data_IF_598279942256
#
_entry.id   IF_598279942256
#
_cell.length_a   1.000
_cell.length_b   1.000
_cell.length_c   1.000
_cell.angle_alpha   90.00
_cell.angle_beta   90.00
_cell.angle_gamma   90.00
#
_symmetry.space_group_name_H-M   'P 1'
#
loop_
_entity.id
_entity.type
_entity.pdbx_description
1 polymer ?
#
# COMPACT_ATOMS: atom_id res chain seq x y z
N UNK A 1 -1.61 0.79 -26.97
CA UNK A 1 -0.41 -0.36 -27.07
C UNK A 1 -0.36 -1.25 -25.88
N UNK A 2 -0.52 -2.83 -25.62
CA UNK A 2 -0.22 -3.26 -24.78
C UNK A 2 1.57 -3.58 -24.84
N UNK A 3 1.61 -4.74 -23.99
CA UNK A 3 3.21 -5.26 -23.76
C UNK A 3 2.57 -6.43 -23.02
N UNK A 4 3.22 -7.64 -23.24
CA UNK A 4 3.18 -8.61 -22.46
C UNK A 4 3.96 -9.86 -22.56
N UNK A 5 4.43 -9.90 -21.31
CA UNK A 5 5.93 -11.38 -21.37
C UNK A 5 5.39 -12.09 -20.11
N UNK A 6 6.13 -13.02 -19.64
CA UNK A 6 5.73 -14.49 -18.88
C UNK A 6 5.91 -13.21 -17.24
N UNK A 7 6.09 -12.42 -16.48
CA UNK A 7 5.77 -11.77 -15.82
C UNK A 7 5.27 -10.25 -15.94
N UNK A 8 5.44 -9.85 -16.72
CA UNK A 8 5.05 -8.29 -17.10
C UNK A 8 3.61 -8.34 -17.87
N UNK A 9 2.72 -7.55 -17.84
CA UNK A 9 1.66 -7.47 -18.58
C UNK A 9 1.53 -5.80 -18.48
N UNK A 10 1.33 -4.77 -19.11
CA UNK A 10 1.08 -3.65 -19.38
C UNK A 10 -0.12 -3.30 -20.56
N UNK A 11 -0.89 -2.41 -20.22
CA UNK A 11 -2.08 -2.17 -20.48
C UNK A 11 -2.62 -0.86 -20.89
N UNK A 12 -2.48 -0.54 -22.05
CA UNK A 12 -3.04 1.28 -22.19
C UNK A 12 -4.78 1.56 -22.21
N UNK A 13 -5.02 2.73 -21.62
CA UNK A 13 -6.34 2.70 -21.61
C UNK A 13 -7.00 3.13 -20.54
N UNK A 14 -8.06 3.40 -20.42
CA UNK A 14 -9.26 3.50 -18.91
C UNK A 14 -8.95 2.35 -18.41
N UNK A 15 -8.83 2.62 -16.82
CA UNK A 15 -8.87 1.36 -15.82
C UNK A 15 -9.67 0.47 -15.27
N UNK A 16 -11.02 1.68 -15.59
CA UNK A 16 -12.55 0.61 -15.18
C UNK A 16 -12.84 -0.17 -16.62
N UNK A 17 -12.22 -0.14 -17.91
CA UNK A 17 -12.34 -0.81 -19.15
C UNK A 17 -11.55 -2.19 -19.31
N UNK A 18 -9.96 -1.23 -18.53
CA UNK A 18 -9.29 -2.18 -19.00
C UNK A 18 -8.90 -3.63 -17.55
N UNK A 19 -9.14 -3.27 -16.35
CA UNK A 19 -9.35 -4.47 -15.48
C UNK A 19 -10.46 -5.20 -15.86
N UNK A 20 -11.61 -5.10 -16.56
CA UNK A 20 -12.14 -6.28 -17.14
C UNK A 20 -11.47 -7.52 -17.99
N UNK A 21 -10.65 -6.87 -18.37
CA UNK A 21 -9.59 -8.07 -19.04
C UNK A 21 -8.56 -8.59 -17.98
N UNK A 22 -8.71 -8.61 -17.16
CA UNK A 22 -7.89 -9.21 -16.21
C UNK A 22 -9.16 -10.44 -15.53
N UNK A 23 -8.22 -11.76 -15.18
CA UNK A 23 -9.14 -12.50 -14.63
C UNK A 23 -9.19 -12.49 -13.68
N UNK A 24 -10.72 -12.88 -13.21
CA UNK A 24 -10.66 -13.17 -11.76
C UNK A 24 -10.13 -13.76 -10.70
N UNK A 25 -9.76 -13.37 -9.29
CA UNK A 25 -8.75 -14.47 -8.86
C UNK A 25 -7.44 -14.27 -9.24
N UNK A 26 -6.69 -13.74 -9.78
CA UNK A 26 -5.13 -13.69 -10.13
C UNK A 26 -4.19 -12.64 -9.90
N UNK A 27 -5.08 -11.70 -8.91
CA UNK A 27 -3.95 -10.72 -8.43
C UNK A 27 -4.20 -11.02 -6.79
N UNK A 28 -2.46 -11.19 -6.12
CA UNK A 28 -2.25 -11.29 -4.86
C UNK A 28 -2.26 -10.03 -4.15
N UNK A 29 -1.89 -8.59 -4.70
CA UNK A 29 -1.69 -7.36 -3.98
C UNK A 29 -2.19 -6.00 -5.36
N UNK A 30 -3.19 -4.84 -4.46
CA UNK A 30 -3.47 -4.18 -5.73
C UNK A 30 -2.29 -2.70 -4.89
N UNK A 31 -1.55 -2.11 -5.51
CA UNK A 31 -1.11 -1.35 -4.52
C UNK A 31 -0.88 -0.04 -6.31
N UNK A 32 -1.54 0.80 -5.97
CA UNK A 32 -1.77 2.32 -6.79
C UNK A 32 -1.82 3.27 -6.02
N UNK A 33 -1.61 4.19 -6.81
CA UNK A 33 -1.55 6.05 -6.31
C UNK A 33 -2.62 6.68 -7.48
N UNK A 34 -4.10 6.43 -7.07
CA UNK A 34 -4.70 6.65 -8.01
C UNK A 34 -5.59 8.43 -7.94
N UNK A 35 -5.71 8.87 -9.13
CA UNK A 35 -5.78 10.25 -9.08
C UNK A 35 -7.55 10.72 -7.76
N UNK A 36 -6.49 11.89 -7.43
CA UNK A 36 -7.37 12.36 -6.39
C UNK A 36 -8.36 14.06 -6.48
N UNK A 37 -8.44 13.77 -7.55
CA UNK A 37 -8.85 15.35 -8.34
C UNK A 37 -8.33 16.86 -7.53
N UNK A 38 -7.20 16.66 -7.10
CA UNK A 38 -6.90 18.33 -6.41
C UNK A 38 -5.91 18.86 -7.01
N UNK A 39 -5.54 18.47 -8.52
CA UNK A 39 -4.28 19.02 -9.14
C UNK A 39 -5.22 20.23 -10.30
N UNK A 40 -4.67 20.56 -10.88
CA UNK A 40 -5.59 21.36 -12.33
C UNK A 40 -4.59 19.84 -13.81
N UNK A 41 -4.30 19.12 -13.10
CA UNK A 41 -4.08 18.31 -14.37
C UNK A 41 -5.29 17.55 -14.88
N UNK A 42 -5.17 17.30 -16.09
CA UNK A 42 -6.18 16.50 -16.98
C UNK A 42 -6.54 14.97 -16.78
N UNK A 43 -5.26 14.72 -16.35
CA UNK A 43 -5.60 12.84 -15.64
C UNK A 43 -6.10 13.04 -14.41
N UNK A 44 -6.34 14.05 -13.33
CA UNK A 44 -6.09 14.17 -11.90
C UNK A 44 -7.82 14.32 -12.09
N UNK A 45 -8.75 13.12 -12.42
CA UNK A 45 -9.69 12.68 -12.28
C UNK A 45 -10.24 11.65 -11.18
N UNK A 46 -10.89 11.66 -10.38
CA UNK A 46 -11.74 10.88 -9.35
C UNK A 46 -12.07 10.12 -10.09
N UNK A 47 -11.42 8.46 -9.96
CA UNK A 47 -11.96 7.46 -10.21
C UNK A 47 -13.30 7.11 -9.90
N UNK A 48 -14.52 6.82 -9.97
CA UNK A 48 -15.91 6.41 -9.50
C UNK A 48 -15.07 5.44 -8.49
N UNK A 49 -15.35 5.29 -7.19
CA UNK A 49 -15.03 4.43 -6.73
C UNK A 49 -15.53 3.32 -6.33
N UNK A 50 -17.25 3.28 -7.14
CA UNK A 50 -17.72 2.32 -6.35
C UNK A 50 -17.94 1.08 -8.01
N UNK A 51 -17.05 1.67 -8.98
CA UNK A 51 -16.88 1.43 -10.19
C UNK A 51 -15.62 0.38 -9.64
N UNK A 52 -14.50 1.22 -9.17
CA UNK A 52 -13.80 0.63 -8.70
C UNK A 52 -13.73 -1.07 -7.94
N UNK A 53 -14.24 -0.23 -6.81
CA UNK A 53 -14.26 -1.60 -5.94
C UNK A 53 -14.54 -2.92 -6.73
N UNK A 54 -15.91 -2.52 -7.43
CA UNK A 54 -16.73 -3.54 -8.03
C UNK A 54 -15.84 -4.05 -8.80
N UNK A 55 -14.81 -3.63 -9.45
CA UNK A 55 -13.42 -4.27 -10.41
C UNK A 55 -12.38 -4.64 -9.61
N UNK A 56 -12.22 -4.02 -8.73
CA UNK A 56 -11.19 -4.45 -7.78
C UNK A 56 -11.18 -5.78 -6.79
N UNK A 57 -12.31 -5.69 -6.30
CA UNK A 57 -12.53 -7.08 -5.23
C UNK A 57 -12.05 -8.27 -6.05
N UNK A 58 -13.21 -8.40 -6.86
CA UNK A 58 -13.25 -9.82 -7.74
C UNK A 58 -11.60 -10.48 -8.23
N UNK A 59 -10.65 -9.62 -8.79
CA UNK A 59 -9.40 -9.91 -9.00
C UNK A 59 -8.59 -10.41 -7.72
N UNK A 60 -9.10 -10.03 -6.89
CA UNK A 60 -8.22 -10.70 -5.49
C UNK A 60 -8.50 -12.18 -5.30
N UNK A 61 -6.55 -12.92 -5.54
CA UNK A 61 -6.86 -14.37 -5.48
C UNK A 61 -7.34 -14.93 -4.46
N UNK A 62 -7.30 -14.38 -3.47
CA UNK A 62 -7.81 -14.96 -1.91
C UNK A 62 -8.50 -13.65 -1.06
N UNK A 63 -9.56 -14.56 -0.04
CA UNK A 63 -9.75 -13.32 0.94
C UNK A 63 -9.12 -12.96 1.76
N UNK A 64 -7.60 -13.20 2.12
CA UNK A 64 -6.84 -12.85 2.60
C UNK A 64 -5.66 -11.61 2.00
N UNK A 65 -5.68 -11.44 0.69
CA UNK A 65 -5.03 -10.67 -0.12
C UNK A 65 -5.29 -9.05 -0.09
N UNK A 66 -4.61 -8.03 -0.17
CA UNK A 66 -4.90 -6.46 0.08
C UNK A 66 -5.15 -5.67 -1.22
N UNK A 67 -5.69 -4.58 -0.62
CA UNK A 67 -5.34 -3.43 -1.65
C UNK A 67 -4.97 -2.40 -0.90
N UNK A 68 -3.74 -1.70 -1.35
CA UNK A 68 -2.89 -0.38 -0.50
C UNK A 68 -3.59 0.72 -1.43
N UNK A 69 -3.95 1.65 -1.29
CA UNK A 69 -4.05 2.95 -1.77
C UNK A 69 -3.46 4.14 -1.42
N UNK A 70 -2.76 4.94 -1.71
CA UNK A 70 -2.19 6.39 -1.44
C UNK A 70 -3.35 7.11 -1.52
N UNK A 71 -3.45 8.55 -0.97
CA UNK A 71 -4.17 9.27 -0.96
C UNK A 71 -4.23 10.23 0.26
N UNK A 72 -4.44 11.34 -0.05
CA UNK A 72 -4.55 12.94 0.42
C UNK A 72 -5.65 13.42 1.02
N UNK A 73 -5.69 14.40 1.97
CA UNK A 73 -7.10 14.36 1.95
C UNK A 73 -7.23 15.53 1.75
N UNK A 74 -8.88 15.74 1.46
CA UNK A 74 -10.20 15.06 1.91
C UNK A 74 -10.33 13.74 0.80
N UNK A 75 -9.33 13.44 0.17
CA UNK A 75 -9.77 11.96 -0.82
C UNK A 75 -9.66 11.05 -0.11
N UNK A 76 -8.94 11.01 1.20
CA UNK A 76 -8.62 9.68 1.74
C UNK A 76 -9.37 8.95 2.57
N UNK A 77 -10.05 10.46 3.22
CA UNK A 77 -11.34 10.03 4.14
C UNK A 77 -12.71 9.08 2.91
N UNK A 78 -12.94 10.45 1.90
CA UNK A 78 -13.79 9.31 1.10
C UNK A 78 -13.39 8.14 0.78
N UNK A 79 -11.99 8.03 0.51
CA UNK A 79 -11.92 6.58 0.28
C UNK A 79 -11.93 5.11 0.89
N UNK A 80 -11.93 5.97 2.40
CA UNK A 80 -12.35 4.85 3.33
C UNK A 80 -13.43 4.82 3.76
N UNK A 81 -13.78 5.82 3.71
CA UNK A 81 -15.27 5.67 3.89
C UNK A 81 -16.33 4.93 2.95
N UNK A 82 -15.68 4.98 1.17
CA UNK A 82 -16.61 4.10 0.33
C UNK A 82 -16.16 2.10 0.63
N UNK A 83 -15.58 1.97 1.18
CA UNK A 83 -14.96 0.63 2.04
C UNK A 83 -14.46 0.39 3.16
N UNK A 84 -15.76 0.83 3.97
CA UNK A 84 -15.38 0.58 5.59
C UNK A 84 -15.25 -0.69 5.81
N UNK A 85 -15.85 -1.73 5.58
CA UNK A 85 -15.83 -3.42 5.74
C UNK A 85 -14.24 -3.42 5.56
N UNK A 86 -13.66 -3.69 4.52
CA UNK A 86 -12.83 -3.84 3.65
C UNK A 86 -11.71 -2.97 4.82
N UNK A 87 -11.54 -1.84 5.00
CA UNK A 87 -10.47 -1.11 5.45
C UNK A 87 -10.00 -1.69 7.40
N UNK A 88 -8.41 -1.49 7.02
CA UNK A 88 -8.20 -1.99 8.28
C UNK A 88 -6.89 -1.10 8.91
N UNK A 89 -6.36 -0.39 8.41
CA UNK A 89 -5.26 0.76 8.97
C UNK A 89 -4.52 1.26 7.89
N UNK A 90 -4.07 2.56 8.50
CA UNK A 90 -3.20 3.13 7.28
C UNK A 90 -1.56 3.75 7.94
N UNK A 91 -0.75 3.20 6.95
CA UNK A 91 0.23 3.96 7.06
C UNK A 91 0.66 5.44 6.58
N UNK A 92 1.36 6.36 6.73
CA UNK A 92 2.03 7.48 6.79
C UNK A 92 2.97 7.50 6.21
N UNK A 93 3.29 7.83 4.96
CA UNK A 93 4.46 8.02 4.26
C UNK A 93 4.95 9.68 4.82
N UNK A 94 5.82 9.89 5.20
CA UNK A 94 6.55 11.14 5.81
C UNK A 94 8.10 11.08 4.48
N UNK A 95 7.79 12.70 4.23
CA UNK A 95 8.29 12.76 2.87
C UNK A 95 9.59 13.97 3.00
N UNK A 96 10.65 14.05 3.14
CA UNK A 96 11.81 14.73 3.01
C UNK A 96 11.46 15.52 2.85
N UNK A 97 10.70 16.24 2.01
CA UNK A 97 10.47 18.00 1.31
C UNK A 97 8.86 18.01 1.47
N UNK A 98 8.47 18.84 2.45
CA UNK A 98 6.73 18.94 2.16
C UNK A 98 6.82 19.76 0.78
N UNK A 99 5.23 20.02 0.46
CA UNK A 99 4.21 20.43 -0.63
C UNK A 99 3.69 21.45 0.22
N UNK A 100 3.52 22.53 -0.87
CA UNK A 100 2.76 23.68 -0.69
C UNK A 100 2.48 24.90 0.03
N UNK A 101 3.94 25.76 -0.29
CA UNK A 101 4.57 26.46 0.00
C UNK A 101 3.58 27.78 -0.24
N UNK A 102 2.64 27.90 -1.82
CA UNK A 102 2.29 28.90 -2.16
C UNK A 102 1.09 29.13 -0.65
N UNK A 103 0.44 28.25 -0.35
CA UNK A 103 -0.46 28.86 1.32
C UNK A 103 0.35 27.94 2.45
N UNK A 104 1.61 28.54 2.56
CA UNK A 104 2.21 28.51 4.06
C UNK A 104 1.83 28.89 5.04
N UNK A 105 1.45 30.41 4.63
CA UNK A 105 0.43 31.75 5.45
C UNK A 105 -1.02 30.95 5.98
N UNK A 106 -1.60 30.28 5.15
CA UNK A 106 -3.00 30.07 5.63
C UNK A 106 -3.29 28.59 6.43
N UNK A 107 -2.18 27.45 6.39
CA UNK A 107 -2.04 26.24 6.42
C UNK A 107 -0.94 25.58 6.32
N UNK A 108 -0.90 24.11 7.36
CA UNK A 108 0.23 23.48 7.20
C UNK A 108 1.02 23.18 5.84
N UNK A 109 2.32 23.03 5.93
CA UNK A 109 2.79 22.24 4.60
C UNK A 109 2.28 20.97 4.97
N UNK A 110 2.41 19.77 3.81
CA UNK A 110 1.74 19.18 3.45
C UNK A 110 3.30 17.90 3.86
N UNK A 111 3.72 17.35 4.57
CA UNK A 111 4.93 16.63 4.49
C UNK A 111 4.40 14.90 5.23
N UNK A 112 3.22 14.30 4.91
CA UNK A 112 2.56 13.10 5.19
C UNK A 112 1.35 13.06 4.38
N UNK A 113 1.77 11.82 3.70
CA UNK A 113 0.51 10.92 2.80
C UNK A 113 0.04 9.89 3.25
N UNK A 114 -1.10 9.61 2.85
CA UNK A 114 -1.78 8.21 4.28
C UNK A 114 -1.40 7.36 2.88
N UNK A 115 -1.10 6.15 3.14
CA UNK A 115 -1.86 5.00 2.26
C UNK A 115 -2.35 4.12 3.23
N UNK A 116 -4.05 3.92 2.66
CA UNK A 116 -4.92 3.30 3.41
C UNK A 116 -4.80 1.66 3.01
N UNK A 117 -4.84 0.58 3.88
CA UNK A 117 -4.67 -0.38 3.20
C UNK A 117 -6.05 -1.44 3.75
N UNK A 118 -6.78 -2.04 2.74
CA UNK A 118 -7.62 -2.80 2.70
C UNK A 118 -7.58 -4.26 2.65
N UNK A 119 -8.46 -4.88 3.30
CA UNK A 119 -8.44 -6.69 2.66
C UNK A 119 -9.74 -7.34 3.28
N UNK A 120 -10.53 -8.73 2.93
CA UNK A 120 -11.09 -9.52 3.53
C UNK A 120 -10.41 -10.25 4.63
N UNK A 121 -9.48 -10.12 4.76
CA UNK A 121 -8.78 -11.04 5.97
C UNK A 121 -8.79 -10.01 7.48
N UNK A 122 -8.53 -11.30 7.96
CA UNK A 122 -8.68 -10.43 10.04
C UNK A 122 -7.19 -10.13 9.82
N UNK A 123 -7.37 -9.08 11.01
CA UNK A 123 -5.72 -8.69 11.82
C UNK A 123 -5.67 -9.21 13.07
N UNK A 124 -6.41 -10.10 13.27
CA UNK A 124 -6.69 -10.52 15.03
C UNK A 124 -5.74 -11.49 15.32
N UNK A 125 -5.23 -11.86 16.46
CA UNK A 125 -4.32 -12.99 16.61
C UNK A 125 -4.59 -14.39 17.05
N UNK A 126 -4.32 -15.62 16.12
CA UNK A 126 -5.30 -16.63 16.10
C UNK A 126 -6.34 -17.13 15.46
N UNK A 127 -6.89 -15.76 14.20
CA UNK A 127 -7.59 -15.87 13.15
C UNK A 127 -6.71 -17.04 12.16
N UNK A 128 -8.02 -17.90 11.54
CA UNK A 128 -7.86 -18.99 10.55
C UNK A 128 -7.13 -17.95 9.26
N UNK A 129 -8.24 -16.56 9.01
CA UNK A 129 -8.27 -15.55 7.86
C UNK A 129 -7.27 -14.71 8.00
N UNK A 130 -6.02 -14.52 8.61
CA UNK A 130 -5.75 -13.33 9.06
C UNK A 130 -4.66 -12.64 7.58
N UNK A 131 -4.89 -11.41 6.62
CA UNK A 131 -4.50 -11.26 5.92
C UNK A 131 -3.12 -11.24 5.85
N UNK A 132 -2.30 -11.15 4.56
CA UNK A 132 -0.66 -11.55 4.47
C UNK A 132 -0.14 -10.09 5.15
N UNK A 133 0.70 -10.17 5.93
CA UNK A 133 1.14 -9.35 6.57
C UNK A 133 3.12 -9.91 7.05
N UNK A 134 3.83 -9.57 6.33
CA UNK A 134 5.11 -9.67 6.43
C UNK A 134 5.90 -8.61 6.85
N UNK A 135 6.15 -8.33 8.48
CA UNK A 135 6.70 -7.33 9.15
C UNK A 135 7.86 -7.19 8.85
N UNK A 136 8.42 -5.65 7.89
CA UNK A 136 10.09 -5.19 7.29
C UNK A 136 10.20 -5.07 8.58
N UNK A 137 11.90 -5.18 8.29
CA UNK A 137 12.77 -4.16 9.46
C UNK A 137 13.00 -5.45 10.94
N UNK A 138 12.42 -6.07 11.02
CA UNK A 138 12.29 -7.14 12.11
C UNK A 138 13.42 -7.91 12.16
N UNK A 139 14.07 -8.14 13.60
CA UNK A 139 15.44 -8.87 13.97
C UNK A 139 15.03 -10.21 15.08
N UNK A 140 15.60 -11.35 15.02
CA UNK A 140 15.54 -12.36 15.77
C UNK A 140 16.48 -12.09 16.97
N UNK A 141 15.57 -12.13 18.60
CA UNK A 141 16.34 -12.20 19.30
C UNK A 141 16.07 -13.27 20.42
N UNK A 142 15.01 -14.07 20.20
CA UNK A 142 14.58 -14.94 20.94
C UNK A 142 14.86 -14.53 22.41
N UNK A 143 14.36 -13.44 23.55
CA UNK A 143 14.61 -13.37 24.69
C UNK A 143 13.57 -13.50 25.58
N UNK A 144 13.62 -14.36 26.41
CA UNK A 144 12.45 -14.07 27.96
C UNK A 144 12.79 -13.12 28.43
N UNK A 145 10.99 -12.92 28.52
CA UNK A 145 10.43 -11.24 28.88
C UNK A 145 9.42 -12.04 29.86
N UNK A 146 9.26 -11.20 31.36
CA UNK A 146 8.14 -11.41 32.02
C UNK A 146 7.97 -10.84 33.00
N UNK A 147 6.91 -10.32 33.10
CA UNK A 147 6.22 -8.99 33.58
C UNK A 147 6.62 -8.54 34.73
N UNK A 148 6.97 -7.77 34.94
CA UNK A 148 7.66 -6.68 35.95
C UNK A 148 6.63 -7.27 37.49
N UNK A 149 7.36 -7.19 38.59
CA UNK A 149 6.16 -7.68 40.03
C UNK A 149 5.90 -6.50 40.02
N UNK A 150 5.69 -5.40 40.00
CA UNK A 150 5.06 -4.26 40.55
C UNK A 150 3.34 -4.36 39.94
N UNK A 151 3.21 -4.87 38.59
CA UNK A 151 1.91 -4.89 37.45
C UNK A 151 1.34 -6.42 38.50
N UNK A 152 2.07 -7.07 39.14
CA UNK A 152 1.29 -8.12 39.94
C UNK A 152 0.64 -8.09 41.18
N UNK A 153 0.60 -6.62 41.79
CA UNK A 153 -0.17 -6.59 42.92
C UNK A 153 -1.49 -5.34 42.56
N UNK A 154 -2.00 -6.37 42.66
CA UNK A 154 -3.52 -5.62 42.28
C UNK A 154 -4.21 -4.85 42.03
N UNK A 155 -3.36 -3.98 41.58
CA UNK A 155 -3.67 -2.25 41.46
C UNK A 155 -4.37 -2.21 40.21
N UNK A 156 -5.85 -1.51 40.77
CA UNK A 156 -6.93 -1.89 39.89
C UNK A 156 -6.62 -0.42 38.63
N UNK A 157 -5.64 -0.60 38.04
CA UNK A 157 -5.32 0.37 36.72
C UNK A 157 -6.73 0.28 35.55
N UNK A 158 -6.34 0.77 34.93
CA UNK A 158 -7.66 1.36 33.64
C UNK A 158 -7.55 0.34 32.36
N UNK A 159 -7.01 -1.20 32.92
CA UNK A 159 -6.93 -1.58 31.77
C UNK A 159 -6.61 -3.23 32.79
N UNK A 160 -7.99 -4.18 33.23
CA UNK A 160 -7.61 -5.55 33.69
C UNK A 160 -6.85 -6.24 32.67
N UNK A 161 -5.70 -7.34 32.98
CA UNK A 161 -5.07 -8.27 31.96
C UNK A 161 -5.93 -8.93 32.07
N UNK A 162 -5.87 -8.90 30.61
CA UNK A 162 -7.15 -10.06 29.75
C UNK A 162 -6.31 -11.34 30.62
N UNK A 163 -7.21 -12.33 30.30
CA UNK A 163 -6.63 -13.75 30.88
C UNK A 163 -5.69 -14.65 29.91
N UNK A 164 -6.07 -13.79 28.77
CA UNK A 164 -5.02 -13.87 27.68
C UNK A 164 -3.33 -13.10 27.89
N UNK A 165 -3.15 -12.06 29.04
CA UNK A 165 -1.83 -11.84 29.01
C UNK A 165 -0.91 -13.42 29.90
N UNK A 166 0.04 -13.85 29.34
CA UNK A 166 0.71 -14.57 30.06
C UNK A 166 1.90 -14.11 30.73
N UNK A 167 2.01 -14.62 32.04
CA UNK A 167 2.77 -13.50 32.86
C UNK A 167 4.51 -13.72 32.26
N UNK A 168 4.94 -14.77 31.49
CA UNK A 168 5.91 -14.98 30.67
C UNK A 168 5.66 -14.96 29.14
N UNK A 169 7.03 -15.21 28.58
CA UNK A 169 7.29 -15.63 26.91
C UNK A 169 8.11 -15.17 26.11
N UNK A 170 8.20 -15.62 25.28
CA UNK A 170 9.46 -15.75 24.36
C UNK A 170 9.49 -14.45 23.39
N UNK A 171 9.97 -13.39 23.62
CA UNK A 171 10.30 -12.53 22.69
C UNK A 171 11.18 -13.12 21.50
N UNK A 172 10.40 -13.49 20.04
CA UNK A 172 11.21 -13.73 19.05
C UNK A 172 11.55 -12.80 18.11
N UNK A 173 10.96 -11.78 18.28
CA UNK A 173 11.61 -10.86 17.58
C UNK A 173 11.04 -9.65 17.96
N UNK A 174 11.70 -8.75 17.67
CA UNK A 174 11.94 -6.99 17.96
C UNK A 174 11.88 -5.77 16.59
N UNK A 175 11.46 -4.90 16.51
CA UNK A 175 11.91 -4.09 15.24
C UNK A 175 10.57 -3.84 14.76
N UNK A 176 9.35 -4.30 14.78
CA UNK A 176 8.31 -3.96 14.20
C UNK A 176 7.81 -2.98 13.42
N UNK A 177 7.68 -2.99 12.53
CA UNK A 177 7.71 -1.22 12.02
C UNK A 177 6.29 -0.72 12.96
N UNK A 178 6.21 0.47 12.38
CA UNK A 178 5.24 1.49 13.29
C UNK A 178 4.72 1.96 11.75
N UNK A 179 3.26 2.69 12.11
CA UNK A 179 2.68 3.33 10.97
C UNK A 179 3.56 4.42 10.12
N UNK A 180 4.39 5.38 10.56
CA UNK A 180 5.25 6.04 10.10
C UNK A 180 6.11 5.78 9.30
N UNK A 181 6.34 5.67 8.06
CA UNK A 181 7.49 4.77 7.09
C UNK A 181 8.11 6.78 6.68
N UNK A 182 9.10 6.45 7.16
CA UNK A 182 10.28 7.84 6.19
C UNK A 182 11.06 7.23 5.35
N UNK A 183 10.59 7.47 4.34
CA UNK A 183 11.10 7.85 2.57
C UNK A 183 11.75 8.71 2.35
N UNK A 184 12.89 9.04 1.57
CA UNK A 184 13.00 10.14 0.98
C UNK A 184 12.32 10.40 -0.48
N UNK A 185 11.59 11.89 -0.84
CA UNK A 185 11.00 12.21 -2.34
C UNK A 185 12.07 11.89 -3.37
N UNK A 186 11.64 11.31 -4.31
CA UNK A 186 12.43 10.94 -5.75
C UNK A 186 13.58 12.00 -5.93
N UNK A 187 14.29 11.75 -6.50
CA UNK A 187 15.31 13.15 -6.63
C UNK A 187 14.60 14.08 -7.66
N UNK A 188 15.49 15.18 -8.00
CA UNK A 188 14.70 16.41 -9.00
C UNK A 188 13.96 15.57 -10.38
N UNK A 189 15.24 14.70 -10.65
CA UNK A 189 14.86 14.56 -12.26
C UNK A 189 13.83 13.12 -12.18
N UNK A 190 12.72 13.47 -11.86
CA UNK A 190 11.51 12.30 -11.82
C UNK A 190 11.04 12.42 -13.53
N UNK A 191 10.18 11.27 -13.60
CA UNK A 191 9.86 10.81 -14.61
C UNK A 191 8.34 11.42 -14.82
N UNK A 192 7.77 11.37 -13.75
CA UNK A 192 6.82 11.75 -13.82
C UNK A 192 5.93 12.73 -11.81
N UNK A 193 5.35 13.84 -12.48
CA UNK A 193 5.33 15.21 -11.17
C UNK A 193 5.10 14.44 -9.54
N UNK A 194 4.16 12.99 -9.92
CA UNK A 194 3.75 12.72 -8.38
C UNK A 194 4.52 11.14 -8.28
N UNK A 195 5.82 11.15 -8.92
CA UNK A 195 6.62 9.31 -8.75
C UNK A 195 6.49 9.58 -6.95
N UNK A 196 6.37 8.31 -6.80
CA UNK A 196 6.92 7.58 -5.84
C UNK A 196 8.23 6.86 -5.57
N UNK A 197 8.84 6.99 -4.19
CA UNK A 197 9.97 6.20 -4.31
C UNK A 197 9.90 4.77 -4.45
N UNK A 198 11.01 4.22 -5.52
CA UNK A 198 10.89 3.14 -5.61
C UNK A 198 10.97 1.84 -4.22
N UNK A 199 11.62 2.23 -3.22
CA UNK A 199 11.64 1.69 -2.04
C UNK A 199 10.89 1.59 -0.93
N UNK A 200 10.03 3.11 -0.97
CA UNK A 200 8.57 2.66 -0.82
C UNK A 200 8.06 2.12 -1.33
N UNK A 201 7.79 1.74 -2.56
CA UNK A 201 6.75 0.88 -3.23
C UNK A 201 7.40 -0.65 -2.82
N UNK A 202 8.57 -1.43 -2.94
CA UNK A 202 9.11 -2.35 -2.36
C UNK A 202 8.83 -2.45 -1.04
N UNK A 203 9.36 -1.40 0.17
CA UNK A 203 8.97 -2.42 1.37
C UNK A 203 7.23 -2.62 1.27
N UNK A 204 6.19 -1.68 0.60
CA UNK A 204 4.84 -1.97 0.57
C UNK A 204 4.92 -3.50 0.22
N UNK A 205 5.37 -3.93 -1.20
CA UNK A 205 5.19 -5.05 -2.06
C UNK A 205 5.36 -6.39 -1.10
N UNK A 206 6.73 -6.44 -0.56
CA UNK A 206 7.44 -6.79 0.52
C UNK A 206 6.56 -7.24 2.16
N UNK A 207 5.67 -6.27 2.23
CA UNK A 207 4.92 -6.80 3.31
C UNK A 207 3.97 -7.17 3.14
N UNK A 208 3.01 -7.19 2.18
CA UNK A 208 1.71 -7.66 1.61
C UNK A 208 1.88 -9.07 0.65
N UNK A 209 3.17 -9.34 0.19
CA UNK A 209 2.95 -10.12 -0.87
C UNK A 209 4.18 -11.26 -0.42
N UNK A 210 4.14 -12.38 -1.24
CA UNK A 210 5.88 -13.73 -1.25
C UNK A 210 6.22 -13.50 -2.45
N UNK A 211 7.51 -14.09 -3.16
CA UNK A 211 7.96 -13.53 -4.31
C UNK A 211 6.73 -14.70 -5.31
N UNK A 212 6.52 -14.05 -6.42
CA UNK A 212 5.72 -14.92 -7.29
C UNK A 212 4.36 -14.03 -7.56
N UNK A 213 4.19 -14.03 -6.23
CA UNK A 213 2.91 -12.96 -6.33
C UNK A 213 2.69 -11.76 -7.40
N UNK A 214 1.51 -11.77 -7.84
CA UNK A 214 0.91 -10.91 -8.84
C UNK A 214 0.51 -9.48 -8.29
N UNK A 215 1.31 -8.46 -8.62
CA UNK A 215 0.76 -7.09 -8.17
C UNK A 215 0.32 -6.20 -9.23
N UNK A 216 -1.15 -5.86 -9.10
CA UNK A 216 -1.69 -5.07 -9.77
C UNK A 216 -1.73 -3.36 -9.40
N UNK A 217 -1.34 -2.52 -10.47
CA UNK A 217 -0.96 -0.54 -10.41
C UNK A 217 -2.07 -0.51 -11.59
N UNK A 218 -3.35 0.13 -11.64
CA UNK A 218 -4.36 0.25 -12.41
C UNK A 218 -4.46 1.95 -12.84
N UNK A 219 -2.99 2.87 -12.24
CA UNK A 219 -2.56 3.98 -12.29
C UNK A 219 -1.35 4.05 -12.53
N UNK A 220 -0.46 3.00 -13.15
CA UNK A 220 0.78 3.21 -12.77
C UNK A 220 1.37 4.26 -13.03
N UNK A 221 0.81 5.45 -13.68
CA UNK A 221 1.96 6.63 -14.18
C UNK A 221 3.61 6.12 -14.96
N UNK A 222 4.13 6.71 -14.31
CA UNK A 222 5.78 6.15 -15.28
C UNK A 222 6.25 4.55 -14.74
N UNK A 223 5.21 3.76 -13.60
CA UNK A 223 5.95 2.49 -13.86
C UNK A 223 6.70 2.09 -12.53
N UNK A 224 6.88 3.09 -11.18
CA UNK A 224 7.28 2.92 -10.27
C UNK A 224 7.06 1.15 -9.62
N UNK A 225 6.01 1.19 -9.52
CA UNK A 225 4.96 0.06 -8.70
C UNK A 225 5.68 -1.48 -9.43
N UNK A 226 5.76 -1.17 -10.83
CA UNK A 226 6.66 -2.10 -11.69
C UNK A 226 8.28 -2.50 -11.74
N UNK A 227 8.72 -1.32 -11.75
CA UNK A 227 10.16 -1.62 -11.42
C UNK A 227 10.27 -1.84 -10.43
N UNK A 228 9.52 -1.99 -8.92
CA UNK A 228 9.68 -2.23 -7.34
C UNK A 228 9.66 -3.94 -7.69
N UNK A 229 8.31 -4.30 -8.69
CA UNK A 229 7.93 -5.52 -8.83
C UNK A 229 9.04 -6.23 -9.30
N UNK A 230 9.82 -5.59 -10.12
CA UNK A 230 10.82 -6.39 -10.81
C UNK A 230 11.95 -6.61 -9.99
N UNK A 231 12.67 -5.98 -9.14
CA UNK A 231 13.80 -6.03 -8.24
C UNK A 231 13.35 -6.83 -7.37
N UNK A 232 11.46 -7.03 -7.08
CA UNK A 232 11.56 -8.60 -6.17
C UNK A 232 10.59 -9.80 -6.79
N UNK A 233 11.11 -10.04 -8.09
CA UNK A 233 10.82 -10.93 -8.74
C UNK A 233 9.09 -11.13 -8.21
N UNK A 234 8.31 -9.86 -8.47
CA UNK A 234 6.97 -9.96 -8.12
C UNK A 234 6.46 -10.14 -9.51
N UNK A 235 5.18 -11.05 -10.38
CA UNK A 235 4.44 -10.38 -11.44
C UNK A 235 3.85 -9.09 -11.23
N UNK A 236 3.77 -8.60 -12.41
CA UNK A 236 3.12 -7.18 -12.67
C UNK A 236 2.33 -7.14 -13.36
N UNK A 237 1.19 -6.13 -13.46
CA UNK A 237 0.12 -5.95 -14.08
C UNK A 237 0.02 -4.43 -13.67
N UNK A 238 -0.03 -3.59 -15.20
CA UNK A 238 0.30 -1.99 -15.07
C UNK A 238 -1.29 -1.55 -15.96
N UNK A 239 -1.59 -0.40 -15.21
CA UNK A 239 -2.65 -0.18 -16.90
C UNK A 239 -2.42 1.84 -16.30
N UNK A 240 -2.33 2.21 -17.70
CA UNK A 240 -1.98 3.35 -17.63
C UNK A 240 -2.99 4.35 -18.83
N UNK A 241 -3.93 5.13 -18.85
CA UNK A 241 -4.83 6.16 -19.37
C UNK A 241 -3.50 6.82 -20.70
N UNK A 242 -2.43 7.57 -20.16
CA UNK A 242 -1.63 8.50 -20.77
C UNK A 242 -0.59 7.41 -21.73
N UNK A 243 -0.73 7.97 -23.11
CA UNK A 243 0.15 7.43 -24.15
C UNK A 243 1.65 7.28 -23.73
N UNK A 244 1.83 8.66 -23.31
CA UNK A 244 2.85 9.19 -22.93
C UNK A 244 4.03 8.33 -21.79
N UNK A 245 3.13 8.46 -20.81
CA UNK A 245 3.14 7.92 -19.38
C UNK A 245 3.19 6.17 -19.54
N UNK A 246 2.34 5.86 -20.22
CA UNK A 246 2.79 4.74 -20.67
C UNK A 246 4.45 3.98 -21.36
N UNK A 247 4.94 4.53 -22.02
CA UNK A 247 5.69 4.32 -22.91
C UNK A 247 6.95 4.49 -22.00
N UNK A 248 6.69 5.59 -20.98
CA UNK A 248 8.13 6.17 -20.28
C UNK A 248 7.86 4.84 -19.03
N UNK A 249 6.82 4.51 -18.45
CA UNK A 249 6.91 3.10 -17.83
C UNK A 249 7.52 1.85 -18.13
N UNK A 250 6.71 1.78 -19.65
CA UNK A 250 7.20 0.28 -20.49
C UNK A 250 8.93 0.26 -20.30
N UNK A 251 9.47 1.18 -20.95
CA UNK A 251 10.86 1.54 -20.63
C UNK A 251 11.72 1.48 -19.51
N UNK A 252 11.23 1.55 -18.34
CA UNK A 252 11.69 1.64 -17.00
C UNK A 252 11.52 0.39 -16.44
N UNK A 253 10.18 -0.06 -16.64
CA UNK A 253 10.07 -1.67 -16.49
C UNK A 253 10.86 -2.67 -16.81
N UNK A 254 11.30 -2.45 -18.26
CA UNK A 254 11.58 -3.59 -18.85
C UNK A 254 13.16 -3.32 -19.41
N UNK A 255 13.73 -2.18 -18.73
CA UNK A 255 15.28 -1.69 -19.03
C UNK A 255 15.76 -1.53 -20.11
#
# INVERSE_FOLDING_TARGET
>A
MDYRDDNVRLMQGDCLDRMKEIPDGSVDLVLTDPPYGTTACKWDSVISLNLMWEQVVPKLSTINKSVVLFGQEPFSSVLRVSNLEMYKYDWYWRKSRPSGFTNAKLKPLKDIEVISVFSNGKTANGSLNNMIYNPQGTEEVNEEWSRPSHYMSGDKGVNPARKSHKLSRVIEKRGYPRQVLDFPNPNKNVNHPTEKPVELMEYLINTYTNEGDTVLDFTMGSGTTGVACRNLNRNFIGIELDEKYFEIAKQRILG
#
